data_IF_019206173201
#
_entry.id   IF_019206173201
#
_cell.length_a   1.000
_cell.length_b   1.000
_cell.length_c   1.000
_cell.angle_alpha   90.00
_cell.angle_beta   90.00
_cell.angle_gamma   90.00
#
_symmetry.space_group_name_H-M   'P 1'
#
loop_
_entity.id
_entity.type
_entity.pdbx_description
1 polymer ?
#
# COMPACT_ATOMS: atom_id res chain seq x y z
N UNK A 1 0.75 -20.87 -21.69
CA UNK A 1 -0.37 -21.01 -21.45
C UNK A 1 -0.12 -20.18 -19.36
N UNK A 2 1.04 -20.40 -18.98
CA UNK A 2 1.62 -19.59 -18.25
C UNK A 2 1.69 -18.00 -18.27
N UNK A 3 1.77 -17.71 -19.29
CA UNK A 3 2.65 -16.02 -19.65
C UNK A 3 0.30 -15.48 -19.45
N UNK A 4 -0.34 -16.13 -20.05
CA UNK A 4 -1.76 -15.17 -20.09
C UNK A 4 -2.03 -15.43 -18.79
N UNK A 5 -1.85 -16.35 -17.60
CA UNK A 5 -2.53 -16.55 -16.42
C UNK A 5 -1.24 -14.95 -15.66
N UNK A 6 -0.19 -15.77 -15.75
CA UNK A 6 0.67 -13.86 -15.79
C UNK A 6 0.05 -12.60 -15.45
N UNK A 7 0.19 -12.53 -17.00
CA UNK A 7 -0.53 -11.10 -17.61
C UNK A 7 -2.08 -11.03 -17.15
N UNK A 8 -2.68 -11.64 -16.62
CA UNK A 8 -4.24 -11.43 -15.95
C UNK A 8 -4.03 -11.11 -14.98
N UNK A 9 -3.04 -11.89 -14.17
CA UNK A 9 -2.56 -11.73 -12.39
C UNK A 9 -1.84 -10.37 -12.37
N UNK A 10 -1.25 -10.26 -13.35
CA UNK A 10 -0.32 -8.83 -13.10
C UNK A 10 -1.41 -7.53 -13.20
N UNK A 11 -2.11 -7.48 -14.38
CA UNK A 11 -3.21 -6.75 -14.81
C UNK A 11 -4.69 -6.47 -13.54
N UNK A 12 -4.83 -7.53 -12.88
CA UNK A 12 -6.37 -7.68 -12.15
C UNK A 12 -5.53 -7.35 -11.26
N UNK A 13 -4.06 -7.56 -10.39
CA UNK A 13 -3.99 -7.08 -8.81
C UNK A 13 -3.42 -5.91 -8.95
N UNK A 14 -2.89 -5.29 -9.82
CA UNK A 14 -2.18 -3.90 -9.51
C UNK A 14 -2.99 -2.94 -9.99
N UNK A 15 -4.35 -3.32 -10.47
CA UNK A 15 -5.91 -2.25 -10.57
C UNK A 15 -6.61 -2.82 -9.61
N UNK A 16 -7.15 -3.51 -8.51
CA UNK A 16 -7.55 -3.49 -8.15
C UNK A 16 -7.93 -2.32 -6.43
N UNK A 17 -6.11 -2.36 -5.84
CA UNK A 17 -6.36 -1.90 -5.10
C UNK A 17 -6.33 0.03 -5.50
N UNK A 18 -6.37 0.40 -6.73
CA UNK A 18 -7.10 1.77 -7.56
C UNK A 18 -8.13 1.99 -7.88
N UNK A 19 -9.19 0.76 -7.48
CA UNK A 19 -10.92 0.93 -8.16
C UNK A 19 -11.56 1.14 -7.25
N UNK A 20 -12.39 2.17 -7.45
CA UNK A 20 -14.19 2.21 -6.59
C UNK A 20 -14.76 1.00 -6.32
N UNK A 21 -15.35 1.14 -5.00
CA UNK A 21 -15.29 -0.72 -4.92
C UNK A 21 -16.62 -0.79 -5.80
N UNK A 22 -17.85 0.76 -6.54
CA UNK A 22 -18.79 -0.11 -7.10
C UNK A 22 -18.53 -0.01 -8.56
N UNK A 23 -17.55 -0.25 -9.01
CA UNK A 23 -16.26 -0.16 -10.28
C UNK A 23 -16.04 -1.21 -10.31
N UNK A 24 -15.99 -2.32 -8.53
CA UNK A 24 -15.25 -3.45 -9.19
C UNK A 24 -15.96 -4.92 -10.03
N UNK A 25 -17.13 -4.63 -10.03
CA UNK A 25 -18.21 -5.53 -11.10
C UNK A 25 -17.60 -5.57 -11.93
N UNK A 26 -17.87 -4.11 -12.69
CA UNK A 26 -17.74 -3.69 -14.48
C UNK A 26 -16.01 -4.35 -14.69
N UNK A 27 -14.98 -3.69 -14.34
CA UNK A 27 -13.94 -4.15 -13.77
C UNK A 27 -13.70 -5.58 -14.35
N UNK A 28 -13.89 -6.23 -13.35
CA UNK A 28 -13.67 -7.83 -12.93
C UNK A 28 -14.45 -8.60 -14.75
N UNK A 29 -15.96 -7.99 -15.08
CA UNK A 29 -16.43 -8.36 -16.40
C UNK A 29 -15.49 -8.13 -17.90
N UNK A 30 -14.84 -7.28 -17.53
CA UNK A 30 -13.57 -6.70 -18.35
C UNK A 30 -12.61 -7.40 -18.80
N UNK A 31 -12.34 -8.03 -17.70
CA UNK A 31 -11.07 -9.07 -17.39
C UNK A 31 -11.70 -10.33 -17.59
N UNK A 32 -12.67 -10.62 -17.40
CA UNK A 32 -13.48 -11.68 -17.91
C UNK A 32 -13.88 -11.81 -19.54
N UNK A 33 -13.84 -10.77 -20.05
CA UNK A 33 -14.03 -10.56 -21.66
C UNK A 33 -12.85 -10.95 -22.37
N UNK A 34 -11.67 -10.26 -21.68
CA UNK A 34 -10.22 -10.10 -22.29
C UNK A 34 -9.42 -11.57 -22.02
N UNK A 35 -10.28 -11.88 -20.77
CA UNK A 35 -9.27 -13.36 -20.50
C UNK A 35 -10.14 -14.69 -20.48
N UNK A 36 -10.99 -15.20 -20.99
CA UNK A 36 -12.39 -16.07 -21.13
C UNK A 36 -11.39 -17.40 -20.55
N UNK A 37 -12.51 -17.89 -19.82
CA UNK A 37 -11.95 -19.16 -19.48
C UNK A 37 -11.10 -19.83 -18.36
N UNK A 38 -10.18 -18.28 -17.56
CA UNK A 38 -9.20 -18.53 -16.52
C UNK A 38 -9.25 -17.96 -15.69
N UNK A 39 -9.64 -18.59 -15.15
CA UNK A 39 -9.97 -17.85 -13.58
C UNK A 39 -8.53 -18.25 -12.18
N UNK A 40 -7.94 -17.06 -12.47
CA UNK A 40 -6.84 -17.05 -11.56
C UNK A 40 -6.67 -16.53 -10.25
N UNK A 41 -6.46 -17.65 -9.24
CA UNK A 41 -6.53 -17.61 -7.87
C UNK A 41 -5.45 -16.27 -7.48
N UNK A 42 -5.71 -15.22 -6.59
CA UNK A 42 -4.21 -14.05 -6.19
C UNK A 42 -3.06 -15.29 -5.29
N UNK A 43 -2.23 -15.02 -5.96
CA UNK A 43 -1.03 -15.55 -5.20
C UNK A 43 -0.63 -15.13 -3.71
N UNK A 44 -0.86 -15.78 -2.95
CA UNK A 44 -1.26 -15.53 -1.04
C UNK A 44 -0.05 -15.87 -1.05
N UNK A 45 1.16 -14.88 -0.19
CA UNK A 45 2.29 -15.24 0.37
C UNK A 45 1.32 -15.69 1.93
N UNK A 46 1.56 -16.26 2.50
CA UNK A 46 1.00 -16.87 3.56
C UNK A 46 1.59 -16.45 5.21
N UNK A 47 3.31 -16.46 4.84
CA UNK A 47 3.79 -16.31 5.66
C UNK A 47 4.36 -14.64 6.00
N UNK A 48 4.06 -13.80 4.58
CA UNK A 48 3.87 -12.44 5.01
C UNK A 48 3.06 -12.08 6.06
N UNK A 49 1.49 -12.65 5.59
CA UNK A 49 -0.02 -12.45 5.88
C UNK A 49 0.47 -12.76 7.55
N UNK A 50 1.04 -13.72 7.76
CA UNK A 50 1.37 -13.93 9.40
C UNK A 50 2.17 -12.89 10.14
N UNK A 51 3.30 -12.32 9.16
CA UNK A 51 4.07 -11.62 10.03
C UNK A 51 3.67 -10.24 10.15
N UNK A 52 2.75 -9.91 8.99
CA UNK A 52 1.89 -8.13 9.18
C UNK A 52 0.69 -8.51 10.57
N UNK A 53 0.24 -9.63 10.79
CA UNK A 53 -1.07 -10.09 11.90
C UNK A 53 0.19 -9.86 13.12
N UNK A 54 1.27 -10.49 13.18
CA UNK A 54 2.02 -10.12 14.80
C UNK A 54 2.15 -8.44 14.51
N UNK A 55 2.88 -8.24 13.47
CA UNK A 55 3.06 -6.83 13.59
C UNK A 55 1.90 -5.69 13.79
N UNK A 56 0.96 -6.34 13.45
CA UNK A 56 -0.78 -5.38 13.97
C UNK A 56 -0.97 -5.42 15.97
N UNK A 57 -0.55 -7.01 15.82
CA UNK A 57 -0.98 -7.28 17.58
C UNK A 57 0.13 -6.35 18.36
N UNK A 58 1.05 -6.22 17.99
CA UNK A 58 2.65 -5.64 18.33
C UNK A 58 2.08 -4.12 18.72
N UNK A 59 1.19 -3.52 18.26
CA UNK A 59 0.92 -2.14 17.62
C UNK A 59 -0.40 -2.03 18.52
N UNK A 60 -1.46 -3.14 19.32
CA UNK A 60 -2.49 -3.34 19.67
C UNK A 60 -3.89 -3.21 18.79
N UNK A 61 -3.37 -3.34 17.40
CA UNK A 61 -4.65 -3.42 16.83
C UNK A 61 -5.43 -5.06 16.55
N UNK A 62 -6.88 -4.68 16.10
CA UNK A 62 -6.93 -5.82 15.42
C UNK A 62 -7.01 -6.18 14.07
N UNK A 63 -6.32 -7.36 14.14
CA UNK A 63 -6.02 -8.25 12.88
C UNK A 63 -6.89 -8.62 11.85
N UNK A 64 -7.79 -8.01 11.38
CA UNK A 64 -9.09 -8.40 10.23
C UNK A 64 -8.22 -8.49 9.05
N UNK A 65 -9.03 -9.31 8.16
CA UNK A 65 -8.38 -9.94 7.32
C UNK A 65 -8.77 -8.80 6.18
N UNK A 66 -9.65 -8.11 6.17
CA UNK A 66 -9.50 -7.02 4.96
C UNK A 66 -8.35 -5.43 5.24
N UNK A 67 -8.04 -5.01 6.39
CA UNK A 67 -6.83 -4.45 6.94
C UNK A 67 -5.49 -5.27 6.56
N UNK A 68 -5.33 -6.32 6.86
CA UNK A 68 -4.11 -7.17 6.34
C UNK A 68 -3.77 -7.35 5.12
N UNK A 69 -4.87 -6.93 4.62
CA UNK A 69 -5.25 -7.42 2.76
C UNK A 69 -4.81 -5.81 2.54
N UNK A 70 -5.17 -4.81 2.65
CA UNK A 70 -4.70 -3.32 2.43
C UNK A 70 -3.13 -3.19 2.67
N UNK A 71 -2.62 -3.91 4.06
CA UNK A 71 -0.95 -4.12 4.27
C UNK A 71 0.05 -4.37 3.13
N UNK A 72 -0.87 -5.43 2.47
CA UNK A 72 -0.41 -6.50 1.53
C UNK A 72 -0.29 -5.60 0.46
N UNK A 73 -1.65 -5.49 -0.19
CA UNK A 73 -1.28 -4.22 -1.80
C UNK A 73 -0.58 -3.04 -1.31
N UNK A 74 -0.06 -2.59 0.11
CA UNK A 74 0.47 -1.50 0.11
C UNK A 74 2.03 -1.54 -0.42
N UNK A 75 2.77 -3.11 0.14
CA UNK A 75 3.33 -3.73 0.25
C UNK A 75 4.20 -3.79 -1.66
N UNK A 76 2.92 -4.81 -1.91
CA UNK A 76 2.90 -4.24 -3.26
C UNK A 76 3.23 -3.08 -4.34
N UNK A 77 2.62 -2.45 -3.69
CA UNK A 77 2.55 -1.38 -4.69
C UNK A 77 4.11 -0.66 -4.59
N UNK A 78 4.53 -0.62 -3.23
CA UNK A 78 5.71 -0.21 -2.58
C UNK A 78 7.20 -1.11 -3.91
N UNK A 79 6.79 -2.23 -4.27
CA UNK A 79 8.00 -3.03 -4.56
C UNK A 79 7.63 -2.27 -6.10
N UNK A 80 6.75 -1.46 -7.11
CA UNK A 80 6.48 -1.02 -8.45
C UNK A 80 6.67 0.54 -8.27
N UNK A 81 6.37 1.02 -7.18
CA UNK A 81 6.36 2.71 -6.97
C UNK A 81 7.17 3.00 -6.14
N UNK A 82 8.05 4.25 -6.40
CA UNK A 82 8.79 4.94 -5.60
C UNK A 82 8.04 6.23 -4.88
N UNK A 83 6.91 5.85 -4.99
CA UNK A 83 5.67 6.96 -4.59
C UNK A 83 4.29 6.62 -4.56
N UNK A 84 3.67 6.29 -3.27
CA UNK A 84 1.75 5.64 -3.19
C UNK A 84 1.55 6.95 -2.32
N UNK A 85 -0.08 6.64 -2.50
CA UNK A 85 -0.90 7.62 -2.12
C UNK A 85 -2.16 6.64 -1.70
N UNK A 86 -2.23 6.99 0.04
CA UNK A 86 -3.18 5.99 0.48
C UNK A 86 -4.31 6.84 0.69
N UNK A 87 -5.64 6.90 -0.52
CA UNK A 87 -6.37 7.99 -0.28
C UNK A 87 -8.01 6.99 0.63
N UNK A 88 -8.35 7.92 1.36
CA UNK A 88 -9.84 7.47 2.24
C UNK A 88 -10.60 8.39 3.10
N UNK A 89 -11.54 8.00 3.79
CA UNK A 89 -11.68 9.06 4.95
C UNK A 89 -11.50 9.04 5.81
N UNK A 90 -11.57 10.14 6.68
CA UNK A 90 -10.54 9.92 8.42
C UNK A 90 -11.20 8.91 9.08
N UNK A 91 -10.33 8.57 10.06
CA UNK A 91 -10.36 7.38 10.70
C UNK A 91 -10.56 6.01 10.50
N UNK A 92 -10.22 5.84 9.29
CA UNK A 92 -10.32 4.48 8.71
C UNK A 92 -9.08 3.77 8.49
N UNK A 93 -8.31 4.13 9.40
CA UNK A 93 -7.19 2.98 9.79
C UNK A 93 -5.59 2.97 8.51
N UNK A 94 -5.90 4.44 7.61
CA UNK A 94 -4.92 4.79 6.87
C UNK A 94 -3.47 4.73 7.29
N UNK A 95 -3.33 5.22 8.44
CA UNK A 95 -1.78 5.92 8.74
C UNK A 95 -1.82 4.47 9.80
N UNK A 96 -3.00 3.86 10.37
CA UNK A 96 -2.17 2.14 10.61
C UNK A 96 -1.56 1.73 9.58
N UNK A 97 -2.35 1.37 8.74
CA UNK A 97 -1.72 0.17 7.36
C UNK A 97 0.04 0.72 7.32
N UNK A 98 0.52 1.93 6.71
CA UNK A 98 1.78 2.20 6.56
C UNK A 98 2.57 1.76 7.68
N UNK A 99 1.93 2.29 9.59
CA UNK A 99 2.81 1.76 10.58
C UNK A 99 3.05 0.47 10.75
N UNK A 100 2.05 -0.44 10.19
CA UNK A 100 1.82 -1.91 10.82
C UNK A 100 2.87 -2.15 9.72
N UNK A 101 3.47 -1.98 8.30
CA UNK A 101 3.96 -2.13 7.42
C UNK A 101 5.27 -1.91 7.73
N UNK A 102 5.45 -0.71 8.36
CA UNK A 102 6.89 -0.13 9.25
C UNK A 102 6.86 -1.17 10.50
N UNK A 103 6.41 -1.73 11.17
CA UNK A 103 6.53 -2.07 12.13
C UNK A 103 7.07 -3.96 11.86
N UNK A 104 6.32 -4.46 10.91
CA UNK A 104 6.32 -5.71 10.00
C UNK A 104 8.34 -5.70 9.87
N UNK A 105 8.67 -4.46 9.13
CA UNK A 105 10.23 -4.61 8.70
C UNK A 105 10.79 -4.39 9.99
N UNK A 106 10.46 -3.62 10.90
CA UNK A 106 11.76 -3.64 12.05
C UNK A 106 11.56 -5.09 13.03
N UNK A 107 10.35 -5.88 13.39
CA UNK A 107 10.54 -7.00 13.52
C UNK A 107 11.23 -8.12 12.85
N UNK A 108 11.58 -7.47 11.50
CA UNK A 108 12.56 -8.50 10.37
C UNK A 108 13.48 -8.30 10.56
N UNK A 109 14.32 -7.09 11.70
CA UNK A 109 15.42 -6.64 11.82
C UNK A 109 16.08 -5.62 10.49
N UNK A 110 15.14 -5.23 9.49
CA UNK A 110 15.42 -4.20 8.79
C UNK A 110 15.10 -3.00 9.13
N UNK A 111 16.60 -2.07 8.38
CA UNK A 111 16.32 -0.68 8.89
C UNK A 111 15.25 0.10 7.95
N UNK A 112 14.19 0.06 9.00
CA UNK A 112 13.29 0.86 8.16
C UNK A 112 12.81 2.22 8.95
N UNK A 113 12.85 3.38 8.29
CA UNK A 113 13.32 4.98 8.87
C UNK A 113 11.82 5.58 8.49
N UNK A 114 10.76 5.79 9.33
CA UNK A 114 9.72 6.44 9.03
C UNK A 114 9.58 7.85 9.44
N UNK A 115 9.00 9.07 8.66
CA UNK A 115 9.24 10.42 9.37
C UNK A 115 7.70 10.28 8.33
N UNK A 116 6.72 11.33 9.33
CA UNK A 116 5.80 11.96 9.15
C UNK A 116 6.18 13.49 9.18
N UNK A 117 5.43 13.99 8.09
CA UNK A 117 5.51 15.68 7.62
C UNK A 117 4.32 15.77 7.37
N UNK A 118 3.58 17.21 7.78
CA UNK A 118 2.87 17.86 7.37
C UNK A 118 3.22 19.26 6.61
N UNK A 119 3.39 18.83 4.99
CA UNK A 119 4.12 20.47 4.15
C UNK A 119 2.85 21.56 4.36
N UNK A 120 1.77 21.31 5.18
CA UNK A 120 0.72 23.10 4.97
C UNK A 120 1.04 22.98 6.89
N UNK A 121 1.59 22.43 7.37
CA UNK A 121 1.59 23.05 9.00
C UNK A 121 2.95 23.33 9.00
N UNK A 122 3.70 23.76 8.65
CA UNK A 122 4.98 24.59 8.06
C UNK A 122 4.94 25.78 6.98
N UNK A 123 5.86 26.58 6.81
CA UNK A 123 6.21 27.38 6.14
C UNK A 123 6.88 26.76 4.71
N UNK A 124 6.93 27.50 3.58
CA UNK A 124 7.72 27.36 2.37
C UNK A 124 9.27 27.04 2.59
N UNK A 125 9.29 27.94 3.34
CA UNK A 125 10.98 28.39 4.01
C UNK A 125 11.81 27.28 4.79
N UNK A 126 10.50 27.02 5.41
CA UNK A 126 10.78 25.84 6.84
C UNK A 126 10.77 24.53 6.39
N UNK A 127 10.00 24.25 4.98
CA UNK A 127 10.02 23.19 4.45
C UNK A 127 11.00 22.91 3.18
N UNK A 128 11.49 23.70 2.67
CA UNK A 128 12.47 23.79 1.39
C UNK A 128 13.48 24.43 1.54
N UNK A 129 13.82 25.12 2.79
CA UNK A 129 14.76 26.30 2.92
C UNK A 129 14.36 27.38 2.54
N UNK A 130 15.42 28.31 2.49
CA UNK A 130 15.48 29.66 2.03
C UNK A 130 16.92 29.93 2.45
N UNK A 131 17.55 30.98 1.28
CA UNK A 131 18.53 31.72 1.85
C UNK A 131 18.46 33.22 2.42
N UNK A 132 19.30 33.25 3.22
CA UNK A 132 18.79 35.04 4.47
C UNK A 132 19.59 35.87 3.02
N UNK A 133 19.19 36.80 2.41
CA UNK A 133 19.65 37.70 1.16
C UNK A 133 21.03 38.65 1.99
N UNK A 134 20.39 38.89 2.80
CA UNK A 134 21.42 39.59 4.11
C UNK A 134 22.45 39.38 4.28
N UNK A 135 22.63 38.02 4.74
CA UNK A 135 23.66 36.91 5.33
C UNK A 135 24.39 35.67 4.37
N UNK A 136 23.57 35.84 3.29
CA UNK A 136 23.73 34.95 2.47
C UNK A 136 23.87 33.30 3.18
N UNK A 137 23.51 33.08 4.25
CA UNK A 137 23.40 31.86 4.86
C UNK A 137 22.07 30.85 4.32
#
# INVERSE_FOLDING_TARGET
>A
RPEREFSMRALRNFNIPKIVHDDLPIFMGLIGDLFPALDVPRKRDLKFKEEVKRAALDLKLQSKDAFILKVVQLKELFEVHNSVFIVGNAGTGKSQIRKTLNRMYINHKRRSVAIDLDPKGVTNNELFGFMNPATRE
#
